data_IF_871019035185
#
_entry.id   IF_871019035185
#
_cell.length_a   1.000
_cell.length_b   1.000
_cell.length_c   1.000
_cell.angle_alpha   90.00
_cell.angle_beta   90.00
_cell.angle_gamma   90.00
#
_symmetry.space_group_name_H-M   'P 1'
#
loop_
_entity.id
_entity.type
_entity.pdbx_description
1 polymer ?
#
# COMPACT_ATOMS: atom_id res chain seq x y z
N UNK A 1 5.59 13.02 -0.33
CA UNK A 1 4.99 12.57 0.79
C UNK A 1 4.12 14.10 0.97
N UNK A 2 3.00 13.54 1.65
CA UNK A 2 2.00 14.52 1.83
C UNK A 2 2.32 15.32 3.20
N UNK A 3 3.52 14.64 3.83
CA UNK A 3 3.95 15.72 5.64
C UNK A 3 5.33 15.52 5.38
N UNK A 4 5.67 16.70 5.59
CA UNK A 4 6.71 17.09 6.27
C UNK A 4 7.62 16.42 6.88
N UNK A 5 8.65 16.10 7.29
CA UNK A 5 9.55 15.27 7.92
C UNK A 5 9.14 13.73 8.51
N UNK A 6 8.73 13.71 7.24
CA UNK A 6 8.54 12.12 6.89
C UNK A 6 9.88 11.03 7.00
N UNK A 7 10.23 10.19 7.56
CA UNK A 7 11.57 9.21 7.28
C UNK A 7 11.58 8.84 6.31
N UNK A 8 10.79 8.92 5.30
CA UNK A 8 10.98 8.30 4.10
C UNK A 8 11.03 8.98 3.08
N UNK A 9 11.35 10.64 3.34
CA UNK A 9 12.45 11.48 2.31
C UNK A 9 13.43 11.46 3.11
N UNK A 10 13.91 11.36 4.33
CA UNK A 10 15.23 11.04 4.58
C UNK A 10 15.96 9.73 4.08
N UNK A 11 15.39 8.75 3.98
CA UNK A 11 15.93 7.41 3.60
C UNK A 11 16.07 7.73 1.82
N UNK A 12 14.75 8.30 0.99
CA UNK A 12 14.93 8.29 -0.66
C UNK A 12 16.01 9.41 -0.43
N UNK A 13 16.73 10.39 0.26
CA UNK A 13 17.29 11.39 0.01
C UNK A 13 18.86 10.79 0.09
N UNK A 14 19.31 9.67 0.89
CA UNK A 14 20.39 8.90 1.51
C UNK A 14 20.76 8.07 0.39
N UNK A 15 19.83 8.06 -0.39
CA UNK A 15 20.15 7.46 -1.71
C UNK A 15 19.79 7.65 -3.27
N UNK A 16 19.70 9.09 -3.00
CA UNK A 16 20.21 9.93 -4.35
C UNK A 16 18.34 9.76 -4.89
N UNK A 17 17.52 9.51 -3.88
CA UNK A 17 15.95 9.24 -5.08
C UNK A 17 15.39 10.70 -4.76
N UNK A 18 15.26 11.41 -5.54
CA UNK A 18 14.35 12.67 -5.77
C UNK A 18 13.01 12.61 -4.64
N UNK A 19 12.98 13.38 -4.00
CA UNK A 19 12.01 13.60 -3.08
C UNK A 19 10.74 15.00 -3.48
N UNK A 20 9.68 14.99 -3.14
CA UNK A 20 8.99 15.91 -2.81
C UNK A 20 8.16 16.35 -2.19
N UNK A 21 7.84 17.13 -0.73
CA UNK A 21 6.86 17.26 -0.10
C UNK A 21 6.19 17.94 -0.53
N UNK A 22 4.65 17.95 -0.57
CA UNK A 22 3.43 18.57 -0.80
C UNK A 22 2.45 18.57 0.03
N UNK A 23 2.91 19.27 1.03
CA UNK A 23 1.56 19.39 2.39
C UNK A 23 0.06 19.84 2.35
N UNK A 24 -0.84 18.67 2.42
CA UNK A 24 -2.22 18.31 2.13
C UNK A 24 -2.72 19.95 3.45
N UNK A 25 -1.92 20.47 4.28
CA UNK A 25 -2.74 21.77 4.69
C UNK A 25 -2.98 23.00 4.17
N UNK A 26 -1.42 22.64 3.22
CA UNK A 26 -1.71 24.07 2.16
C UNK A 26 -2.78 24.15 1.31
N UNK A 27 -3.76 22.88 1.19
CA UNK A 27 -5.37 23.40 0.09
C UNK A 27 -5.75 23.46 0.73
N UNK A 28 -6.94 24.13 0.09
CA UNK A 28 -8.08 24.11 1.03
C UNK A 28 -9.16 22.92 1.14
N UNK A 29 -9.07 22.06 0.08
CA UNK A 29 -9.65 20.71 0.12
C UNK A 29 -8.82 19.46 -0.61
N UNK A 30 -9.27 18.42 -0.47
CA UNK A 30 -8.81 17.46 -0.64
C UNK A 30 -8.38 17.39 -2.55
N UNK A 31 -9.44 18.29 -3.29
CA UNK A 31 -9.47 18.01 -4.79
C UNK A 31 -8.21 18.68 -4.84
N UNK A 32 -7.93 20.21 -4.65
CA UNK A 32 -6.65 21.13 -5.02
C UNK A 32 -5.52 19.99 -4.46
N UNK A 33 -5.60 19.31 -2.94
CA UNK A 33 -4.34 19.14 -3.33
C UNK A 33 -4.03 17.46 -4.06
N UNK A 34 -5.38 16.57 -4.34
CA UNK A 34 -4.82 15.74 -5.06
C UNK A 34 -4.51 15.76 -6.87
N UNK A 35 -4.87 17.19 -7.18
CA UNK A 35 -4.68 17.85 -9.03
C UNK A 35 -3.22 18.10 -8.49
N UNK A 36 -2.41 18.82 -7.13
CA UNK A 36 -1.49 19.65 -7.40
C UNK A 36 -0.38 17.58 -7.27
N UNK A 37 -0.82 17.04 -6.32
CA UNK A 37 -0.34 15.21 -6.30
C UNK A 37 0.23 14.97 -7.72
N UNK A 38 -0.99 14.82 -8.24
CA UNK A 38 -1.12 14.32 -9.77
C UNK A 38 -0.21 15.32 -10.87
N UNK A 39 -0.35 16.12 -10.64
CA UNK A 39 0.61 17.06 -11.40
C UNK A 39 1.80 16.56 -11.37
N UNK A 40 2.64 16.77 -9.84
CA UNK A 40 3.79 16.82 -9.46
C UNK A 40 4.34 14.85 -10.07
N UNK A 41 3.18 14.03 -9.70
CA UNK A 41 3.65 12.64 -10.35
C UNK A 41 3.78 12.36 -11.82
N UNK A 42 3.06 13.39 -12.25
CA UNK A 42 3.05 12.88 -13.76
C UNK A 42 4.31 14.17 -14.50
N UNK A 43 4.46 15.19 -13.92
CA UNK A 43 5.89 15.61 -13.88
C UNK A 43 7.15 15.14 -13.62
N UNK A 44 7.06 13.81 -12.78
CA UNK A 44 8.09 13.38 -12.45
C UNK A 44 8.03 12.39 -13.48
N UNK A 45 7.44 11.88 -14.48
CA UNK A 45 7.60 11.07 -15.80
C UNK A 45 7.05 9.35 -15.02
N UNK A 46 6.61 9.24 -14.18
CA UNK A 46 5.94 8.63 -13.10
C UNK A 46 5.14 7.84 -13.90
N UNK A 47 5.22 6.19 -14.23
CA UNK A 47 3.84 5.54 -14.99
C UNK A 47 3.47 4.72 -14.08
N UNK A 48 3.68 4.34 -12.50
CA UNK A 48 3.31 3.41 -11.51
C UNK A 48 3.09 4.54 -10.08
N UNK A 49 2.15 4.53 -9.80
CA UNK A 49 2.07 5.22 -8.08
C UNK A 49 1.91 4.16 -7.20
N UNK A 50 2.66 4.00 -6.21
CA UNK A 50 3.08 3.34 -5.03
C UNK A 50 2.67 3.77 -3.94
N UNK A 51 1.75 3.71 -2.86
CA UNK A 51 0.73 4.02 -1.82
C UNK A 51 1.69 3.13 -0.28
N UNK A 52 2.67 3.83 0.26
CA UNK A 52 3.03 3.35 1.33
C UNK A 52 2.96 3.93 2.78
N UNK A 53 2.07 3.84 3.80
CA UNK A 53 1.52 4.23 4.68
C UNK A 53 0.78 5.90 4.59
N UNK A 54 0.49 5.51 3.23
CA UNK A 54 -0.44 7.11 2.97
C UNK A 54 -1.61 7.20 3.26
N UNK A 55 -1.74 7.93 4.38
CA UNK A 55 -3.13 7.60 5.23
C UNK A 55 -4.60 8.64 4.79
N UNK A 56 -4.60 9.02 3.64
CA UNK A 56 -5.74 9.88 3.22
C UNK A 56 -6.35 8.93 1.93
N UNK A 57 -7.60 9.46 1.82
CA UNK A 57 -8.59 9.19 0.92
C UNK A 57 -8.19 10.04 -0.22
N UNK A 58 -7.83 9.28 -1.57
CA UNK A 58 -7.88 9.99 -2.53
C UNK A 58 -8.89 10.01 -3.82
N UNK A 59 -8.89 11.22 -4.13
CA UNK A 59 -10.49 11.12 -4.86
C UNK A 59 -11.09 10.16 -6.23
N UNK A 60 -11.82 10.21 -5.97
CA UNK A 60 -12.35 9.05 -7.85
C UNK A 60 -11.01 9.44 -8.63
N UNK A 61 -11.27 10.93 -9.53
CA UNK A 61 -11.16 11.24 -10.24
C UNK A 61 -9.29 10.66 -10.55
N UNK A 62 -8.60 11.28 -9.23
CA UNK A 62 -7.45 10.71 -9.07
C UNK A 62 -7.49 8.93 -9.23
N UNK A 63 -7.75 8.18 -8.91
CA UNK A 63 -8.03 6.70 -8.92
C UNK A 63 -8.30 6.18 -10.29
N UNK A 64 -9.10 7.06 -11.07
CA UNK A 64 -9.63 7.15 -12.16
C UNK A 64 -8.26 7.12 -13.19
N UNK A 65 -7.56 7.90 -13.01
CA UNK A 65 -6.46 8.45 -13.97
C UNK A 65 -5.24 7.38 -13.50
N UNK A 66 -5.25 7.20 -12.21
CA UNK A 66 -4.18 6.03 -12.18
C UNK A 66 -4.52 4.56 -11.99
N UNK A 67 -6.30 4.03 -12.41
CA UNK A 67 -6.42 2.97 -12.60
C UNK A 67 -5.42 1.99 -13.62
N UNK A 68 -5.31 0.77 -12.54
CA UNK A 68 -4.80 -0.46 -12.83
C UNK A 68 -2.88 -0.05 -12.61
N UNK A 69 -2.86 1.57 -12.28
CA UNK A 69 -1.38 1.94 -11.86
C UNK A 69 -1.18 2.68 -10.82
N UNK A 70 -2.05 2.23 -9.81
CA UNK A 70 -1.99 2.84 -8.54
C UNK A 70 -2.05 1.61 -7.45
N UNK A 71 -0.75 1.40 -6.59
CA UNK A 71 -1.00 0.27 -5.59
C UNK A 71 -0.65 0.95 -4.22
N UNK A 72 -1.51 0.23 -3.56
CA UNK A 72 -1.12 -0.17 -2.08
C UNK A 72 -0.91 -1.83 -1.32
N UNK A 73 -0.34 -1.17 -0.26
CA UNK A 73 -0.24 -2.69 1.03
C UNK A 73 -0.93 -2.21 2.02
N UNK A 74 -1.90 -3.47 2.29
CA UNK A 74 -2.79 -3.29 3.42
C UNK A 74 -2.13 -3.88 4.75
N UNK A 75 -2.41 -3.77 5.53
CA UNK A 75 -1.21 -4.13 6.96
C UNK A 75 -2.60 -5.35 7.18
N UNK A 76 -3.38 -6.47 6.53
CA UNK A 76 -4.31 -7.45 7.00
C UNK A 76 -4.58 -8.14 5.43
N UNK A 77 -5.24 -9.49 6.02
CA UNK A 77 -5.69 -10.31 4.92
C UNK A 77 -6.65 -10.00 4.54
N UNK A 78 -7.05 -9.10 3.13
CA UNK A 78 -8.47 -8.83 2.40
C UNK A 78 -8.95 -9.97 1.85
N UNK A 79 -10.22 -9.72 2.05
CA UNK A 79 -10.97 -8.64 2.60
C UNK A 79 -11.23 -8.36 4.00
N UNK A 80 -10.71 -9.12 4.63
CA UNK A 80 -10.92 -8.96 6.36
C UNK A 80 -10.27 -7.69 6.78
N UNK A 81 -10.92 -6.71 7.73
CA UNK A 81 -9.71 -6.24 8.32
C UNK A 81 -9.42 -5.26 7.82
N UNK A 82 -10.35 -4.40 6.62
CA UNK A 82 -10.27 -3.13 5.79
C UNK A 82 -10.36 -1.82 6.80
N UNK A 83 -9.50 -0.87 6.30
CA UNK A 83 -9.48 0.19 7.21
C UNK A 83 -8.25 0.22 8.10
N UNK A 84 -8.95 1.09 8.87
CA UNK A 84 -7.51 1.46 10.21
C UNK A 84 -7.49 0.49 11.39
N UNK A 85 -6.15 0.91 11.88
CA UNK A 85 -6.32 -0.06 13.07
C UNK A 85 -6.31 -1.56 13.07
N UNK A 86 -5.77 -1.84 11.86
CA UNK A 86 -5.99 -3.87 11.47
C UNK A 86 -5.72 -4.37 12.52
N UNK A 87 -4.19 -4.24 13.23
CA UNK A 87 -3.48 -4.90 14.67
C UNK A 87 -4.02 -5.40 15.23
N UNK A 88 -4.82 -3.95 15.71
CA UNK A 88 -5.76 -4.22 17.38
C UNK A 88 -6.74 -4.70 17.11
N UNK A 89 -7.24 -4.70 15.93
CA UNK A 89 -8.96 -5.13 15.54
C UNK A 89 -8.91 -6.54 15.03
N UNK A 90 -7.55 -7.12 15.01
CA UNK A 90 -6.98 -8.72 14.94
C UNK A 90 -6.93 -9.00 15.98
N UNK A 91 -6.60 -8.28 17.32
CA UNK A 91 -6.08 -9.11 18.12
C UNK A 91 -7.30 -9.40 19.36
N UNK A 92 -8.02 -7.94 19.34
CA UNK A 92 -9.34 -7.99 19.41
C UNK A 92 -10.58 -9.18 19.31
N UNK A 93 -10.43 -9.40 18.09
CA UNK A 93 -11.41 -10.58 17.38
C UNK A 93 -10.40 -12.05 17.69
N UNK A 94 -9.54 -12.15 18.21
CA UNK A 94 -8.78 -13.42 18.33
C UNK A 94 -7.98 -13.95 16.79
N UNK A 95 -8.66 -13.53 16.16
CA UNK A 95 -7.94 -13.59 14.58
C UNK A 95 -6.35 -14.12 14.45
N UNK A 96 -6.41 -15.37 14.07
CA UNK A 96 -5.09 -16.32 14.23
C UNK A 96 -3.93 -15.98 13.66
N UNK A 97 -4.27 -15.77 12.45
CA UNK A 97 -3.61 -15.08 11.13
C UNK A 97 -3.93 -13.41 10.51
N UNK A 98 -3.01 -12.66 11.10
CA UNK A 98 -2.81 -11.63 10.14
C UNK A 98 -2.13 -11.78 9.22
N UNK A 99 -1.86 -10.44 8.30
CA UNK A 99 -1.46 -10.68 7.52
C UNK A 99 -1.29 -9.30 6.57
N UNK A 100 -0.95 -9.50 5.52
CA UNK A 100 -0.77 -8.07 4.44
C UNK A 100 -1.29 -8.53 2.73
N UNK A 101 -1.77 -7.46 2.05
CA UNK A 101 -2.24 -7.51 1.41
C UNK A 101 -1.61 -6.23 0.04
N UNK A 102 -1.06 -6.61 -0.74
CA UNK A 102 -0.47 -5.15 -2.20
C UNK A 102 -1.93 -5.63 -2.77
N UNK A 103 -2.41 -4.68 -3.20
CA UNK A 103 -3.02 -4.68 -4.32
C UNK A 103 -3.65 -3.24 -5.19
N UNK A 104 -4.66 -3.79 -6.29
CA UNK A 104 -4.54 -1.98 -6.77
C UNK A 104 -5.50 -1.45 -5.98
N UNK A 105 -5.47 -0.08 -5.98
CA UNK A 105 -6.43 0.73 -5.37
C UNK A 105 -7.94 1.19 -6.27
N UNK A 106 -9.32 0.91 -5.70
CA UNK A 106 -10.74 1.38 -6.05
C UNK A 106 -10.98 1.82 -5.38
N UNK A 107 -12.07 2.86 -5.76
CA UNK A 107 -12.52 3.98 -5.42
C UNK A 107 -13.47 3.63 -3.62
N UNK A 108 -13.65 2.51 -3.67
CA UNK A 108 -14.24 1.76 -2.26
C UNK A 108 -12.45 1.15 -1.31
N UNK A 109 -12.38 1.63 -0.54
CA UNK A 109 -11.47 1.14 0.50
C UNK A 109 -11.16 -0.07 1.15
N UNK A 110 -9.72 -0.33 -0.06
CA UNK A 110 -9.33 -1.74 0.36
C UNK A 110 -10.05 -2.93 -0.43
N UNK A 111 -10.56 -2.72 -1.83
CA UNK A 111 -11.43 -3.67 -2.25
C UNK A 111 -10.64 -4.06 -3.48
N UNK A 112 -9.90 -3.13 -4.15
CA UNK A 112 -9.10 -3.47 -5.18
C UNK A 112 -8.62 -4.95 -5.58
N UNK A 113 -8.33 -5.07 -7.04
CA UNK A 113 -7.28 -6.78 -7.73
C UNK A 113 -6.39 -6.70 -6.62
N UNK A 114 -6.38 -7.83 -5.81
CA UNK A 114 -5.51 -8.10 -5.36
C UNK A 114 -4.20 -8.84 -5.64
N UNK A 115 -3.09 -8.41 -5.42
CA UNK A 115 -1.50 -8.77 -6.01
C UNK A 115 -0.75 -10.20 -5.86
N UNK A 116 -0.90 -9.94 -4.29
CA UNK A 116 -0.33 -10.72 -3.37
C UNK A 116 -0.49 -10.95 -1.86
N UNK A 117 -1.00 -11.86 -1.39
CA UNK A 117 -0.77 -11.94 -0.09
C UNK A 117 -0.18 -12.96 0.68
N UNK A 118 0.92 -12.23 2.00
CA UNK A 118 1.45 -12.90 3.45
C UNK A 118 1.08 -12.96 4.68
N UNK A 119 0.85 -14.14 5.18
CA UNK A 119 0.30 -14.30 6.76
C UNK A 119 1.09 -14.21 7.66
N UNK A 120 0.69 -14.05 9.06
CA UNK A 120 1.84 -14.61 9.78
C UNK A 120 0.73 -15.41 11.12
N UNK A 121 1.36 -15.67 11.76
CA UNK A 121 0.78 -16.45 12.89
C UNK A 121 0.83 -14.99 14.12
N UNK A 122 -0.35 -14.85 15.08
CA UNK A 122 -0.47 -14.04 16.24
C UNK A 122 -0.04 -15.16 17.36
N UNK A 123 1.41 -14.66 17.84
CA UNK A 123 1.89 -14.83 19.11
C UNK A 123 0.73 -15.07 20.13
N UNK A 124 1.21 -16.06 21.63
CA UNK A 124 0.45 -15.90 22.41
C UNK A 124 0.34 -14.20 23.32
N UNK A 125 1.93 -13.76 23.22
CA UNK A 125 2.33 -12.33 24.14
C UNK A 125 2.01 -11.62 22.97
N UNK A 126 1.92 -11.91 21.92
CA UNK A 126 1.30 -9.90 21.25
C UNK A 126 0.37 -8.85 21.39
N UNK A 127 1.17 -7.79 21.61
CA UNK A 127 0.43 -6.62 21.45
C UNK A 127 0.34 -6.35 20.30
N UNK A 128 -0.37 -4.93 19.89
CA UNK A 128 -0.05 -4.06 18.63
C UNK A 128 0.94 -3.75 17.89
N UNK A 129 1.91 -3.55 19.19
CA UNK A 129 3.18 -2.95 18.22
C UNK A 129 4.17 -4.10 18.07
N UNK A 130 4.09 -4.68 18.97
CA UNK A 130 5.20 -6.01 18.71
C UNK A 130 4.41 -6.93 17.19
N UNK A 131 3.28 -6.94 16.96
CA UNK A 131 2.35 -7.60 15.78
C UNK A 131 2.58 -6.95 14.74
N UNK A 132 2.59 -5.42 14.40
CA UNK A 132 2.58 -4.57 13.91
C UNK A 132 4.14 -4.46 13.54
N UNK A 133 5.51 -4.66 14.48
CA UNK A 133 6.86 -5.00 13.99
C UNK A 133 6.69 -5.75 12.70
N UNK A 134 6.22 -6.74 13.29
CA UNK A 134 6.06 -8.37 12.49
C UNK A 134 5.46 -8.23 11.18
N UNK A 135 4.32 -7.74 11.30
CA UNK A 135 3.66 -7.42 10.09
C UNK A 135 4.58 -6.26 8.60
N UNK A 136 5.48 -5.38 9.50
CA UNK A 136 6.02 -4.47 8.97
C UNK A 136 7.53 -5.11 8.18
N UNK A 137 7.78 -6.52 8.83
CA UNK A 137 9.10 -7.21 8.28
C UNK A 137 8.70 -7.60 6.77
N UNK A 138 7.52 -8.25 7.05
CA UNK A 138 6.88 -9.00 6.17
C UNK A 138 6.85 -8.42 4.81
N UNK A 139 6.04 -6.83 5.29
CA UNK A 139 5.61 -6.04 4.13
C UNK A 139 6.91 -5.85 3.28
N UNK A 140 8.45 -5.29 3.73
CA UNK A 140 9.23 -4.93 3.73
C UNK A 140 9.98 -6.25 2.93
N UNK A 141 9.69 -7.17 2.62
CA UNK A 141 9.95 -8.58 1.47
C UNK A 141 8.60 -8.64 0.29
N UNK A 142 7.64 -8.63 0.76
CA UNK A 142 6.37 -8.57 0.03
C UNK A 142 6.28 -7.62 -0.75
N UNK A 143 5.62 -6.54 -0.38
CA UNK A 143 6.01 -5.38 -1.38
C UNK A 143 6.42 -4.82 -2.23
N UNK A 144 7.74 -4.95 -2.37
CA UNK A 144 9.33 -5.04 -3.65
C UNK A 144 8.96 -6.04 -4.22
N UNK A 145 8.52 -7.15 -3.92
CA UNK A 145 8.21 -8.34 -4.95
C UNK A 145 7.22 -7.75 -5.69
N UNK A 146 5.61 -7.72 -5.33
CA UNK A 146 4.65 -7.43 -5.49
C UNK A 146 4.95 -6.15 -6.66
N UNK A 147 5.59 -5.43 -6.30
CA UNK A 147 6.18 -4.32 -7.49
C UNK A 147 7.07 -5.15 -8.49
N UNK A 148 7.68 -5.85 -8.57
CA UNK A 148 8.85 -6.04 -9.47
C UNK A 148 8.88 -7.11 -9.98
N UNK A 149 7.14 -7.65 -9.61
CA UNK A 149 6.45 -8.27 -11.13
C UNK A 149 5.25 -7.73 -11.45
N UNK A 150 5.33 -6.67 -10.86
CA UNK A 150 4.17 -5.62 -12.00
C UNK A 150 5.06 -4.89 -12.74
N UNK A 151 6.58 -4.11 -12.59
CA UNK A 151 7.73 -3.91 -13.17
C UNK A 151 8.12 -4.72 -14.75
N UNK A 152 8.02 -6.17 -14.05
CA UNK A 152 8.31 -7.42 -15.45
C UNK A 152 7.07 -7.62 -15.99
N UNK A 153 6.09 -6.40 -16.22
CA UNK A 153 4.60 -7.24 -16.63
C UNK A 153 4.16 -8.30 -16.24
N UNK A 154 4.47 -9.20 -15.37
CA UNK A 154 3.97 -10.38 -14.69
C UNK A 154 2.77 -9.83 -14.30
N UNK A 155 2.05 -9.19 -14.09
CA UNK A 155 0.67 -8.87 -13.49
C UNK A 155 -0.18 -7.99 -14.49
N UNK A 156 -1.27 -8.68 -14.98
CA UNK A 156 -2.76 -8.11 -15.06
C UNK A 156 -3.43 -8.20 -14.38
N UNK A 157 -4.74 -7.24 -14.85
CA UNK A 157 -5.66 -7.20 -14.40
C UNK A 157 -6.74 -7.26 -15.28
N UNK A 158 -8.04 -7.82 -14.67
CA UNK A 158 -8.85 -8.06 -15.70
C UNK A 158 -9.92 -7.97 -14.70
N UNK A 159 -11.56 -7.00 -14.83
CA UNK A 159 -12.51 -6.56 -14.31
C UNK A 159 -11.93 -6.41 -12.70
N UNK A 160 -11.83 -7.17 -11.60
CA UNK A 160 -11.70 -7.10 -10.24
C UNK A 160 -11.03 -8.24 -9.73
N UNK A 161 -9.95 -8.84 -10.83
CA UNK A 161 -9.17 -9.71 -10.55
C UNK A 161 -7.67 -9.59 -10.76
N UNK A 162 -6.54 -9.63 -10.51
CA UNK A 162 -5.00 -9.49 -10.50
C UNK A 162 -4.82 -10.81 -11.12
N UNK A 163 -4.32 -10.80 -12.45
CA UNK A 163 -3.52 -12.48 -12.82
C UNK A 163 -2.26 -12.14 -12.29
N UNK A 164 -1.64 -12.97 -11.66
CA UNK A 164 -0.10 -12.88 -11.90
C UNK A 164 0.23 -13.90 -12.20
N UNK A 165 1.71 -14.33 -13.33
CA UNK A 165 2.03 -15.28 -13.56
C UNK A 165 3.38 -15.37 -12.97
N UNK A 166 3.20 -15.96 -11.44
CA UNK A 166 4.38 -16.02 -10.91
C UNK A 166 3.70 -17.72 -10.15
N UNK A 167 4.78 -18.57 -9.34
CA UNK A 167 4.49 -19.75 -8.68
C UNK A 167 3.91 -19.17 -7.72
N UNK A 168 2.93 -19.98 -7.16
CA UNK A 168 2.49 -19.60 -5.65
C UNK A 168 3.65 -19.50 -4.36
N UNK A 169 3.43 -17.76 -4.04
CA UNK A 169 4.26 -17.43 -2.66
C UNK A 169 3.65 -18.14 -2.02
N UNK A 170 4.02 -19.18 -1.73
CA UNK A 170 3.75 -19.83 -0.02
C UNK A 170 5.14 -20.05 0.76
N UNK A 171 4.79 -18.87 1.54
CA UNK A 171 5.75 -18.37 2.46
C UNK A 171 6.02 -19.67 3.21
N UNK A 172 7.52 -20.09 2.95
CA UNK A 172 7.86 -20.97 3.78
C UNK A 172 7.63 -20.73 5.76
N UNK A 173 7.71 -21.65 6.23
CA UNK A 173 7.28 -21.58 7.53
C UNK A 173 8.30 -21.23 8.60
#
# INVERSE_FOLDING_TARGET
SNRPGAQGIDRAKSVGIATKVIDHKSFPDRIAFDEALDAEIRGAGAQLVVLAGFMRLLTEQFIDDWRDRLVNIHPALLPSFRGLDTHRRVLKRVAKLPGLTPHFVRHEMDTGPIIAQAVLAVGAEDTAETLGARVLELEHRLYPLALTLIAEGRVSVDGDRAIVDAPALVGDA
#
